data_IF_854747975599
#
_entry.id   IF_854747975599
#
_cell.length_a   1.000
_cell.length_b   1.000
_cell.length_c   1.000
_cell.angle_alpha   90.00
_cell.angle_beta   90.00
_cell.angle_gamma   90.00
#
_symmetry.space_group_name_H-M   'P 1'
#
loop_
_entity.id
_entity.type
_entity.pdbx_description
1 polymer ?
#
# COMPACT_ATOMS: atom_id res chain seq x y z
N UNK A 1 -5.03 33.00 34.69
CA UNK A 1 -4.73 31.64 34.24
C UNK A 1 -5.61 32.25 33.00
N UNK A 2 -5.02 32.46 32.05
CA UNK A 2 -5.40 32.86 30.25
C UNK A 2 -5.20 31.34 29.37
N UNK A 3 -7.04 31.03 29.52
CA UNK A 3 -7.29 30.01 28.38
C UNK A 3 -6.57 30.33 27.32
N UNK A 4 -5.57 29.41 26.84
CA UNK A 4 -5.37 30.05 25.30
C UNK A 4 -6.71 29.68 24.25
N UNK A 5 -7.14 30.35 23.69
CA UNK A 5 -8.55 30.53 23.04
C UNK A 5 -8.26 29.26 21.78
N UNK A 6 -7.08 28.97 21.69
CA UNK A 6 -6.95 28.19 19.91
C UNK A 6 -7.30 26.48 20.37
N UNK A 7 -7.65 26.31 21.94
CA UNK A 7 -7.51 24.48 21.96
C UNK A 7 -9.03 24.45 21.96
N UNK A 8 -9.45 23.42 21.21
CA UNK A 8 -10.99 22.51 21.50
C UNK A 8 -10.41 21.37 20.99
N UNK A 9 -9.42 20.60 22.39
CA UNK A 9 -8.80 19.19 22.28
C UNK A 9 -10.56 18.08 21.94
N UNK A 10 -10.74 17.10 21.46
CA UNK A 10 -11.76 16.79 21.75
C UNK A 10 -11.15 15.21 22.38
N UNK A 11 -9.87 14.83 22.69
CA UNK A 11 -9.43 13.74 23.06
C UNK A 11 -8.15 13.60 23.67
N UNK A 12 -7.86 13.22 25.08
CA UNK A 12 -6.90 13.09 26.03
C UNK A 12 -5.70 13.01 25.11
N UNK A 13 -5.59 12.81 23.98
CA UNK A 13 -4.11 11.88 23.26
C UNK A 13 -3.23 13.15 22.32
N UNK A 14 -2.48 13.95 22.78
CA UNK A 14 -1.70 15.19 22.21
C UNK A 14 -1.02 14.63 20.98
N UNK A 15 -1.25 13.92 19.74
CA UNK A 15 -0.22 13.94 18.74
C UNK A 15 -0.34 14.99 18.38
N UNK A 16 -0.12 16.17 18.33
CA UNK A 16 0.00 17.83 18.08
C UNK A 16 0.04 19.05 18.96
N UNK A 17 0.94 19.38 18.82
CA UNK A 17 0.80 20.80 19.56
C UNK A 17 0.36 22.15 18.53
N UNK A 18 0.26 23.31 19.50
CA UNK A 18 0.13 24.32 18.80
C UNK A 18 1.24 25.06 17.98
N UNK A 19 2.58 24.60 18.34
CA UNK A 19 3.82 24.97 17.47
C UNK A 19 3.80 24.22 16.27
N UNK A 20 3.50 22.94 16.61
CA UNK A 20 3.21 22.17 15.03
C UNK A 20 2.15 21.98 14.38
N UNK A 21 0.86 22.79 14.69
CA UNK A 21 -0.23 23.44 14.04
C UNK A 21 0.35 24.52 13.44
N UNK A 22 1.37 25.63 13.52
CA UNK A 22 1.86 26.20 12.97
C UNK A 22 2.91 26.18 11.72
N UNK A 23 3.47 25.35 12.91
CA UNK A 23 4.51 24.48 11.65
C UNK A 23 3.84 24.08 10.39
N UNK A 24 2.79 23.15 10.31
CA UNK A 24 2.42 22.67 9.09
C UNK A 24 1.50 23.58 8.45
N UNK A 25 1.02 24.70 8.85
CA UNK A 25 0.32 25.65 7.82
C UNK A 25 1.95 26.43 7.08
N UNK A 26 2.48 26.78 8.03
CA UNK A 26 4.09 27.86 7.20
C UNK A 26 4.21 26.58 6.32
N UNK A 27 4.37 25.31 6.17
CA UNK A 27 5.14 24.57 5.27
C UNK A 27 3.88 24.87 4.21
N UNK A 28 2.56 24.57 4.60
CA UNK A 28 1.26 23.94 3.73
C UNK A 28 1.93 25.44 2.65
N UNK A 29 1.28 26.45 3.31
CA UNK A 29 1.33 28.21 2.70
C UNK A 29 2.57 28.76 1.96
N UNK A 30 3.64 28.06 2.27
CA UNK A 30 4.99 28.34 2.35
C UNK A 30 5.43 29.84 2.69
N UNK A 31 5.15 30.32 3.94
CA UNK A 31 5.04 31.25 4.65
C UNK A 31 6.10 31.22 6.15
N UNK A 32 6.69 32.33 6.15
CA UNK A 32 6.81 32.29 7.32
C UNK A 32 6.50 33.02 8.96
N UNK A 33 4.71 33.51 8.35
CA UNK A 33 4.54 34.10 9.48
C UNK A 33 3.81 32.92 10.21
N UNK A 34 4.14 32.94 11.48
CA UNK A 34 3.47 31.86 12.01
C UNK A 34 1.97 32.57 13.25
N UNK A 35 1.68 33.32 12.46
CA UNK A 35 0.44 34.49 13.04
C UNK A 35 -0.47 33.84 12.09
N UNK A 36 -0.64 33.12 11.40
CA UNK A 36 -1.76 33.24 9.99
C UNK A 36 -2.78 32.33 10.83
N UNK A 37 -2.72 31.26 12.00
CA UNK A 37 -3.51 30.22 12.74
C UNK A 37 -4.59 31.11 13.06
N UNK A 38 -5.72 30.87 13.11
CA UNK A 38 -6.65 31.31 14.07
C UNK A 38 -7.57 30.11 14.86
N UNK A 39 -7.87 29.26 14.55
CA UNK A 39 -8.17 28.11 14.90
C UNK A 39 -8.05 26.32 14.25
N UNK A 40 -8.13 25.62 15.29
CA UNK A 40 -8.09 24.48 14.71
C UNK A 40 -8.72 23.66 15.86
N UNK A 41 -9.22 22.23 14.95
CA UNK A 41 -10.10 21.39 15.67
C UNK A 41 -9.16 20.08 14.70
N UNK A 42 -8.81 18.67 15.94
CA UNK A 42 -8.36 17.78 15.61
C UNK A 42 -9.21 16.58 15.77
N UNK A 43 -9.57 15.63 15.22
CA UNK A 43 -10.17 14.61 15.31
C UNK A 43 -10.14 13.29 14.66
N UNK A 44 -10.66 12.17 15.23
CA UNK A 44 -9.88 10.80 14.85
C UNK A 44 -10.60 10.81 13.53
N UNK A 45 -9.96 10.19 12.53
CA UNK A 45 -10.23 10.08 10.90
C UNK A 45 -11.15 9.21 10.86
N UNK A 46 -11.40 8.37 11.43
CA UNK A 46 -13.31 7.39 11.69
C UNK A 46 -13.12 7.16 12.69
N UNK A 47 -14.57 6.54 12.64
CA UNK A 47 -14.95 5.55 14.11
C UNK A 47 -14.29 4.28 14.42
N UNK A 48 -14.54 3.52 13.25
CA UNK A 48 -14.30 2.62 12.19
C UNK A 48 -12.75 2.38 12.32
N UNK A 49 -11.90 1.17 11.94
CA UNK A 49 -10.55 1.19 11.70
C UNK A 49 -10.52 0.91 10.01
N UNK A 50 -9.70 2.04 9.80
CA UNK A 50 -8.88 2.67 8.71
C UNK A 50 -7.81 1.76 8.26
N UNK A 51 -6.59 1.36 9.32
CA UNK A 51 -6.06 0.75 8.68
C UNK A 51 -5.16 -0.14 9.88
N UNK A 52 -4.63 -1.23 9.67
CA UNK A 52 -3.88 -2.00 10.58
C UNK A 52 -2.65 -1.80 11.72
N UNK A 53 -2.14 -0.69 11.32
CA UNK A 53 -0.89 -0.77 12.08
C UNK A 53 -0.98 0.88 12.62
N UNK A 54 -1.01 2.22 11.70
CA UNK A 54 -1.58 3.17 12.71
C UNK A 54 -2.40 3.92 13.09
N UNK A 55 -2.53 4.96 13.96
CA UNK A 55 -3.66 5.87 14.67
C UNK A 55 -3.88 6.60 13.30
N UNK A 56 -5.31 7.39 12.63
CA UNK A 56 -5.25 8.05 12.18
C UNK A 56 -6.27 9.15 12.52
N UNK A 57 -6.17 10.50 11.76
CA UNK A 57 -6.49 11.33 12.35
C UNK A 57 -6.80 12.56 11.52
N UNK A 58 -7.89 13.47 11.64
CA UNK A 58 -8.22 14.44 10.67
C UNK A 58 -8.15 15.90 11.29
N UNK A 59 -7.11 17.02 11.03
CA UNK A 59 -6.55 18.38 11.61
C UNK A 59 -7.52 19.35 10.37
N UNK A 60 -8.33 19.88 10.88
CA UNK A 60 -8.61 21.00 10.42
C UNK A 60 -8.23 22.38 11.08
N UNK A 61 -8.03 23.42 10.08
CA UNK A 61 -7.16 24.70 10.19
C UNK A 61 -7.85 25.58 9.90
N UNK A 62 -8.41 26.38 10.54
CA UNK A 62 -8.57 28.12 10.21
C UNK A 62 -7.75 29.08 10.00
N UNK A 63 -7.16 29.42 8.87
CA UNK A 63 -6.26 30.63 8.66
C UNK A 63 -6.94 32.16 8.11
N UNK A 64 -5.83 33.11 8.53
CA UNK A 64 -6.77 34.70 9.03
C UNK A 64 -5.98 35.16 7.98
N UNK A 65 -6.15 36.34 6.49
CA UNK A 65 -6.92 37.07 7.08
C UNK A 65 -8.51 36.67 6.54
N UNK A 66 -8.84 35.41 5.93
CA UNK A 66 -9.55 35.03 4.95
C UNK A 66 -10.98 34.40 5.78
N UNK A 67 -10.70 33.69 6.93
CA UNK A 67 -11.09 32.48 7.54
C UNK A 67 -10.61 31.13 6.76
N UNK A 68 -9.91 30.82 5.84
CA UNK A 68 -9.93 30.20 4.97
C UNK A 68 -9.77 28.30 5.82
N UNK A 69 -9.77 27.41 5.59
CA UNK A 69 -10.21 26.44 6.05
C UNK A 69 -9.02 25.45 5.42
N UNK A 70 -8.17 25.19 5.80
CA UNK A 70 -7.49 23.77 5.25
C UNK A 70 -7.42 22.73 6.40
N UNK A 71 -7.40 21.37 5.66
CA UNK A 71 -7.24 20.29 5.87
C UNK A 71 -6.38 19.40 5.99
N UNK A 72 -6.22 18.48 6.63
CA UNK A 72 -5.16 17.51 6.58
C UNK A 72 -5.19 15.99 7.20
N UNK A 73 -4.53 15.42 6.90
CA UNK A 73 -4.36 13.75 6.95
C UNK A 73 -3.34 13.50 7.93
N UNK A 74 -3.69 13.26 9.45
CA UNK A 74 -2.54 12.86 9.83
C UNK A 74 -2.36 11.08 10.50
N UNK A 75 -1.27 10.64 10.15
CA UNK A 75 -0.43 9.05 10.30
C UNK A 75 0.22 9.30 11.22
N UNK A 76 -0.25 8.33 12.32
CA UNK A 76 0.82 8.51 13.78
C UNK A 76 1.27 6.88 14.42
N UNK A 77 2.26 6.89 14.50
CA UNK A 77 2.87 5.82 15.35
C UNK A 77 1.82 5.42 16.66
N UNK A 78 0.73 4.09 16.90
CA UNK A 78 0.46 3.86 17.85
C UNK A 78 0.61 3.95 19.03
N UNK A 79 -0.12 5.36 19.84
CA UNK A 79 0.41 5.28 21.02
C UNK A 79 -0.67 4.50 22.21
N UNK A 80 -1.49 3.79 21.50
CA UNK A 80 -2.35 2.96 22.54
C UNK A 80 -2.11 1.88 22.60
N UNK A 81 -1.79 0.66 21.17
CA UNK A 81 -1.89 -0.61 21.00
C UNK A 81 0.08 -0.65 20.79
N UNK A 82 0.52 -1.10 21.92
CA UNK A 82 1.85 -0.97 21.90
C UNK A 82 2.26 -2.39 21.00
N UNK A 83 0.99 -3.53 20.32
CA UNK A 83 2.02 -4.68 19.70
C UNK A 83 1.57 -3.44 18.25
N UNK A 84 0.99 -2.76 17.69
CA UNK A 84 1.03 -2.50 16.24
C UNK A 84 2.55 -1.54 16.23
N UNK A 85 2.66 -0.63 17.32
CA UNK A 85 4.09 0.28 17.77
C UNK A 85 5.11 -0.71 17.57
N UNK A 86 5.21 -2.08 18.55
CA UNK A 86 6.35 -3.24 18.04
C UNK A 86 6.27 -3.27 16.63
N UNK A 87 5.22 -3.78 15.76
CA UNK A 87 5.26 -4.48 14.65
C UNK A 87 6.00 -3.06 13.80
N UNK A 88 5.41 -2.23 13.69
CA UNK A 88 5.98 -1.11 13.05
C UNK A 88 7.00 -1.01 12.71
N UNK A 89 8.02 -1.37 14.00
CA UNK A 89 9.61 -0.82 14.63
C UNK A 89 10.21 -1.88 14.24
N UNK A 90 9.74 -2.99 13.75
CA UNK A 90 10.48 -4.15 13.54
C UNK A 90 10.81 -4.63 12.46
N UNK A 91 9.49 -4.07 11.29
CA UNK A 91 9.20 -4.63 10.06
C UNK A 91 9.84 -2.76 9.38
N UNK A 92 10.44 -1.94 10.33
CA UNK A 92 10.52 -0.54 9.96
C UNK A 92 9.79 0.61 8.62
N UNK A 93 8.22 -0.07 8.89
CA UNK A 93 7.42 0.50 8.33
C UNK A 93 7.08 1.66 7.88
N UNK A 94 6.87 2.29 9.50
CA UNK A 94 7.07 4.34 9.54
C UNK A 94 8.18 4.62 9.10
N UNK A 95 9.30 4.35 9.26
CA UNK A 95 10.52 4.61 8.46
C UNK A 95 10.66 4.79 7.06
N UNK A 96 10.25 3.36 6.36
CA UNK A 96 10.43 3.41 5.15
C UNK A 96 9.31 4.29 4.32
N UNK A 97 8.03 4.82 4.94
CA UNK A 97 7.14 5.48 4.47
C UNK A 97 8.04 7.17 4.69
N UNK A 98 8.08 7.45 5.47
CA UNK A 98 9.61 8.63 5.99
C UNK A 98 10.35 8.70 4.97
N UNK A 99 11.01 8.14 4.46
CA UNK A 99 12.27 8.30 3.50
C UNK A 99 11.89 7.95 2.17
N UNK A 100 10.38 7.21 1.86
CA UNK A 100 9.91 7.60 0.64
C UNK A 100 9.15 9.11 0.32
N UNK A 101 8.99 9.84 1.01
CA UNK A 101 8.16 11.09 1.27
C UNK A 101 9.78 11.61 1.44
N UNK A 102 10.33 11.98 2.05
CA UNK A 102 11.26 12.69 2.31
C UNK A 102 12.64 12.71 1.81
N UNK A 103 13.29 11.76 1.20
CA UNK A 103 14.59 11.26 0.70
C UNK A 103 14.24 10.95 -1.05
N UNK A 104 13.24 10.01 -1.52
CA UNK A 104 12.93 9.25 -2.47
C UNK A 104 11.88 10.66 -3.39
N UNK A 105 10.76 10.36 -3.02
CA UNK A 105 9.65 11.19 -3.76
C UNK A 105 10.05 12.42 -4.69
N UNK A 106 10.86 13.72 -3.33
CA UNK A 106 11.02 14.93 -4.68
C UNK A 106 12.21 14.76 -5.44
N UNK A 107 12.80 13.91 -5.86
CA UNK A 107 13.34 12.91 -6.28
C UNK A 107 13.24 12.76 -8.10
N UNK A 108 12.20 11.81 -7.46
CA UNK A 108 11.45 10.72 -8.68
C UNK A 108 10.56 11.79 -9.93
N UNK A 109 9.74 12.82 -8.83
CA UNK A 109 8.55 13.44 -8.98
C UNK A 109 9.38 14.04 -10.32
N UNK A 110 8.17 13.70 -11.65
CA UNK A 110 8.48 14.45 -12.80
C UNK A 110 7.33 15.69 -13.35
N UNK A 111 7.52 16.91 -12.96
CA UNK A 111 7.17 18.01 -13.66
C UNK A 111 6.21 17.96 -14.97
N UNK A 112 4.98 18.27 -14.98
CA UNK A 112 3.95 18.13 -15.48
C UNK A 112 3.22 16.82 -15.59
N UNK A 113 3.43 15.81 -14.53
CA UNK A 113 2.88 14.26 -14.10
C UNK A 113 2.21 14.71 -13.14
N UNK A 114 0.80 14.12 -13.38
CA UNK A 114 -0.13 14.27 -12.20
C UNK A 114 0.22 13.24 -10.93
N UNK A 115 0.19 13.70 -10.06
CA UNK A 115 0.48 13.40 -8.44
C UNK A 115 -0.11 11.74 -8.17
N UNK A 116 0.70 10.57 -8.01
CA UNK A 116 0.37 9.43 -7.72
C UNK A 116 0.22 8.86 -6.55
N UNK A 117 0.46 10.01 -5.73
CA UNK A 117 0.20 10.06 -4.20
C UNK A 117 -0.10 11.59 -3.39
N UNK A 118 -0.27 11.51 -2.12
CA UNK A 118 -0.71 12.90 -1.06
C UNK A 118 0.30 13.45 -1.24
N UNK A 119 0.42 14.77 -0.86
CA UNK A 119 1.94 15.55 -0.75
C UNK A 119 1.58 15.41 1.15
N UNK A 120 3.09 15.19 1.57
CA UNK A 120 3.53 15.23 2.99
C UNK A 120 4.08 16.66 2.99
N UNK A 121 3.42 17.28 3.93
CA UNK A 121 3.65 18.66 4.39
C UNK A 121 4.01 18.93 5.49
N UNK A 122 4.74 18.08 6.84
CA UNK A 122 4.95 18.06 7.36
C UNK A 122 5.07 16.69 8.35
N UNK A 123 6.69 16.64 8.86
CA UNK A 123 6.57 15.19 9.63
C UNK A 123 7.20 15.31 10.98
N UNK A 124 6.46 14.99 12.38
CA UNK A 124 6.38 15.57 13.79
C UNK A 124 7.39 14.01 14.67
N UNK A 125 7.55 14.10 15.21
CA UNK A 125 8.29 12.20 16.18
C UNK A 125 7.54 11.40 15.54
N UNK A 126 6.15 10.99 15.93
CA UNK A 126 5.25 10.01 16.42
C UNK A 126 4.95 10.09 14.76
N UNK A 127 4.82 11.42 13.61
CA UNK A 127 3.28 11.65 12.81
C UNK A 127 3.96 11.76 11.68
N UNK A 128 3.47 11.74 10.55
CA UNK A 128 3.51 12.56 9.34
C UNK A 128 2.24 13.36 9.05
N UNK A 129 1.91 14.13 8.55
CA UNK A 129 0.83 15.24 8.22
C UNK A 129 0.84 15.42 6.58
N UNK A 130 -0.21 14.99 6.04
CA UNK A 130 -0.28 14.63 4.81
C UNK A 130 -1.44 15.99 4.00
N UNK A 131 -1.73 16.24 2.81
CA UNK A 131 -2.89 16.84 2.54
C UNK A 131 -4.18 16.01 2.98
N UNK A 132 -5.24 16.26 2.93
CA UNK A 132 -6.77 15.30 3.40
C UNK A 132 -7.32 15.42 1.96
N UNK A 133 -7.08 14.27 1.72
CA UNK A 133 -7.46 13.97 0.00
C UNK A 133 -8.84 13.99 -0.01
N UNK A 134 -9.75 13.64 1.00
CA UNK A 134 -11.35 13.65 0.76
C UNK A 134 -11.93 14.97 0.40
N UNK A 135 -10.69 16.28 1.06
CA UNK A 135 -11.10 17.47 0.90
C UNK A 135 -10.69 17.87 -1.06
N UNK A 136 -10.43 16.97 -1.17
CA UNK A 136 -10.11 16.95 -3.05
C UNK A 136 -11.30 15.82 -3.75
N UNK A 137 -12.15 15.64 -3.07
CA UNK A 137 -13.18 14.79 -3.40
C UNK A 137 -12.55 13.24 -3.83
N UNK A 138 -11.58 13.33 -3.44
CA UNK A 138 -11.11 11.76 -3.53
C UNK A 138 -11.69 11.13 -2.49
N UNK A 139 -11.94 9.45 -2.75
CA UNK A 139 -12.75 8.67 -1.77
C UNK A 139 -11.96 7.09 -1.67
N UNK A 140 -12.19 6.25 -1.12
CA UNK A 140 -12.45 4.67 -1.20
C UNK A 140 -13.36 4.20 -1.30
N UNK A 141 -12.93 3.14 -1.86
CA UNK A 141 -14.08 2.21 -2.36
C UNK A 141 -14.58 1.49 -1.50
N UNK A 142 -15.44 0.91 -1.39
CA UNK A 142 -15.91 0.01 -0.36
C UNK A 142 -15.10 -1.60 -0.52
N UNK A 143 -14.39 -1.58 0.09
CA UNK A 143 -13.49 -3.13 0.52
C UNK A 143 -13.91 -4.49 -0.32
N UNK A 144 -15.32 -4.64 0.02
CA UNK A 144 -16.27 -5.96 -0.43
C UNK A 144 -16.33 -5.85 -2.20
N UNK A 145 -16.30 -4.48 -2.64
CA UNK A 145 -16.67 -4.03 -3.97
C UNK A 145 -15.19 -4.14 -4.97
N UNK A 146 -15.04 -5.20 -5.27
CA UNK A 146 -13.97 -5.65 -6.63
C UNK A 146 -14.10 -4.43 -7.53
N UNK A 147 -12.92 -4.10 -7.81
CA UNK A 147 -12.71 -3.08 -8.95
C UNK A 147 -13.15 -3.88 -10.00
N UNK A 148 -14.56 -2.85 -10.97
CA UNK A 148 -14.75 -3.15 -12.13
C UNK A 148 -13.41 -2.58 -13.48
N UNK A 149 -13.66 -2.59 -14.65
CA UNK A 149 -13.01 -2.47 -15.74
C UNK A 149 -12.48 -0.83 -15.57
N UNK A 150 -13.33 0.51 -15.36
CA UNK A 150 -12.90 1.66 -14.98
C UNK A 150 -12.02 1.52 -13.74
N UNK A 151 -12.08 1.16 -12.62
CA UNK A 151 -11.77 1.24 -11.54
C UNK A 151 -10.07 0.56 -12.16
N UNK A 152 -10.07 -1.06 -12.43
CA UNK A 152 -9.06 -1.04 -12.74
C UNK A 152 -8.23 -0.32 -13.70
N UNK A 153 -8.68 0.09 -14.65
CA UNK A 153 -7.89 0.94 -15.57
C UNK A 153 -7.23 2.33 -15.23
N UNK A 154 -7.90 3.22 -14.56
CA UNK A 154 -7.45 4.27 -13.24
C UNK A 154 -6.14 4.14 -12.29
N UNK A 155 -6.38 2.66 -11.53
CA UNK A 155 -5.29 2.27 -10.67
C UNK A 155 -4.28 2.00 -11.77
N UNK A 156 -4.01 1.02 -13.15
CA UNK A 156 -3.06 1.08 -14.06
C UNK A 156 -2.39 2.57 -14.12
N UNK A 157 -3.45 3.37 -14.57
CA UNK A 157 -2.85 4.53 -15.11
C UNK A 157 -1.74 5.73 -14.11
N UNK A 158 -2.40 5.87 -12.68
CA UNK A 158 -1.71 5.95 -11.66
C UNK A 158 -0.41 4.85 -11.68
N UNK A 159 -0.46 3.98 -11.41
CA UNK A 159 0.88 2.66 -11.41
C UNK A 159 1.73 2.67 -12.09
N UNK A 160 1.51 3.13 -13.85
CA UNK A 160 2.08 3.55 -14.86
C UNK A 160 3.14 5.26 -14.73
N UNK A 161 2.20 6.08 -13.83
CA UNK A 161 2.99 7.33 -13.74
C UNK A 161 3.62 6.79 -12.38
N UNK A 162 3.66 6.51 -11.24
CA UNK A 162 4.26 6.08 -10.34
C UNK A 162 5.68 5.15 -10.98
N UNK A 163 5.49 4.51 -11.73
CA UNK A 163 6.94 3.67 -12.41
C UNK A 163 7.51 4.43 -13.26
N UNK A 164 6.69 5.04 -14.36
CA UNK A 164 7.35 6.04 -14.91
C UNK A 164 8.55 7.05 -14.24
N UNK A 165 7.98 7.72 -13.46
CA UNK A 165 8.97 8.17 -12.60
C UNK A 165 10.24 7.74 -12.01
N UNK A 166 10.41 6.54 -12.00
CA UNK A 166 11.43 5.61 -11.83
C UNK A 166 12.65 5.56 -12.66
N UNK A 167 11.54 5.25 -13.83
CA UNK A 167 12.53 5.51 -15.12
C UNK A 167 13.19 6.86 -15.93
N UNK A 168 12.15 7.63 -15.57
CA UNK A 168 12.71 9.07 -15.84
C UNK A 168 14.16 9.36 -15.01
N UNK A 169 13.83 9.21 -13.69
CA UNK A 169 14.86 10.02 -12.93
C UNK A 169 16.37 8.68 -13.15
N UNK A 170 15.85 7.48 -13.47
CA UNK A 170 17.22 6.53 -13.81
C UNK A 170 17.77 7.36 -15.22
N UNK A 171 16.89 7.20 -15.98
CA UNK A 171 17.65 7.90 -17.24
C UNK A 171 18.42 9.48 -17.40
N UNK A 172 17.49 10.31 -16.40
CA UNK A 172 18.56 11.34 -16.25
C UNK A 172 19.82 11.61 -15.31
N UNK A 173 19.83 10.43 -14.23
CA UNK A 173 21.26 10.63 -13.95
C UNK A 173 22.16 9.71 -14.58
N UNK A 174 21.80 8.69 -15.26
CA UNK A 174 22.77 7.91 -16.25
C UNK A 174 23.28 9.15 -17.30
N UNK A 175 22.72 9.69 -17.51
CA UNK A 175 23.40 10.71 -18.60
C UNK A 175 23.82 11.95 -18.12
N UNK A 176 23.52 12.40 -16.75
CA UNK A 176 24.42 13.40 -15.83
C UNK A 176 25.46 12.56 -16.03
N UNK A 177 25.59 11.30 -14.73
CA UNK A 177 26.72 10.50 -14.46
C UNK A 177 27.62 10.18 -15.55
N UNK A 178 27.17 9.74 -17.08
CA UNK A 178 27.83 9.37 -18.11
C UNK A 178 28.31 8.01 -17.67
N UNK A 179 27.75 7.36 -16.87
CA UNK A 179 27.76 5.70 -17.04
C UNK A 179 26.49 5.53 -16.35
N UNK A 180 26.20 3.98 -15.93
CA UNK A 180 24.81 3.27 -15.66
C UNK A 180 24.86 3.56 -14.13
N UNK A 181 23.42 3.62 -14.25
CA UNK A 181 22.98 4.11 -12.76
C UNK A 181 21.61 3.30 -12.31
N UNK A 182 21.60 2.95 -11.21
CA UNK A 182 20.07 2.42 -10.64
C UNK A 182 19.70 3.19 -9.41
N UNK A 183 18.28 3.30 -9.53
CA UNK A 183 17.78 3.95 -8.17
C UNK A 183 18.28 2.89 -6.81
N UNK A 184 18.81 2.07 -6.91
CA UNK A 184 18.86 1.47 -5.55
C UNK A 184 20.32 1.69 -5.03
N UNK A 185 21.44 2.11 -5.76
CA UNK A 185 22.61 2.85 -5.69
C UNK A 185 22.53 3.92 -5.03
N UNK A 186 21.16 4.86 -4.97
CA UNK A 186 21.27 5.95 -4.21
C UNK A 186 20.59 6.03 -3.06
N UNK A 187 19.44 4.59 -3.32
CA UNK A 187 18.14 4.94 -2.32
C UNK A 187 17.71 3.33 -1.77
N UNK A 188 18.76 2.56 -2.54
CA UNK A 188 18.57 1.31 -1.55
C UNK A 188 18.63 0.74 -0.17
N UNK A 189 19.17 1.59 0.65
CA UNK A 189 19.54 1.69 2.05
C UNK A 189 17.69 2.34 2.68
N UNK A 190 17.39 3.15 2.04
CA UNK A 190 16.17 3.28 2.39
C UNK A 190 14.58 2.62 2.02
N UNK A 191 14.85 1.35 1.18
CA UNK A 191 13.82 0.28 0.52
C UNK A 191 14.53 -1.13 0.72
N UNK A 192 15.08 -1.54 2.35
CA UNK A 192 15.63 -2.29 2.75
C UNK A 192 14.40 -3.19 3.35
N UNK A 193 15.02 -4.44 3.21
CA UNK A 193 13.95 -5.77 4.23
C UNK A 193 13.19 -5.49 5.11
N UNK A 194 13.71 -4.84 5.99
CA UNK A 194 13.16 -4.34 7.29
C UNK A 194 12.74 -5.86 7.90
N UNK A 195 13.06 -6.60 7.71
CA UNK A 195 12.73 -7.81 8.67
C UNK A 195 11.90 -8.54 7.46
N UNK A 196 11.91 -8.51 6.42
CA UNK A 196 10.93 -8.76 5.98
C UNK A 196 11.23 -10.37 4.81
N UNK A 197 11.88 -11.56 5.56
CA UNK A 197 12.41 -12.29 5.13
C UNK A 197 11.75 -13.64 5.50
N UNK A 198 12.94 -14.91 5.49
CA UNK A 198 12.07 -15.96 5.70
C UNK A 198 12.10 -16.81 6.98
N UNK A 199 12.48 -15.61 7.98
CA UNK A 199 12.36 -15.55 9.47
C UNK A 199 11.15 -14.87 10.27
N UNK A 200 10.07 -13.77 8.69
CA UNK A 200 9.70 -13.10 9.70
C UNK A 200 8.41 -13.79 10.19
N UNK A 201 8.03 -13.77 11.45
CA UNK A 201 6.55 -14.26 12.19
C UNK A 201 5.79 -13.82 11.13
N UNK A 202 5.07 -13.13 11.25
CA UNK A 202 3.72 -12.63 10.26
C UNK A 202 3.59 -13.49 9.18
N UNK A 203 4.52 -13.95 8.17
CA UNK A 203 4.82 -14.18 6.73
C UNK A 203 5.00 -15.86 7.35
N UNK A 204 5.65 -16.32 8.03
CA UNK A 204 5.44 -17.60 8.32
C UNK A 204 3.76 -18.13 8.88
N UNK A 205 3.41 -17.07 9.56
CA UNK A 205 2.06 -17.25 10.28
C UNK A 205 1.09 -17.09 9.04
N UNK A 206 1.41 -16.17 7.98
CA UNK A 206 0.37 -16.35 6.72
C UNK A 206 0.23 -17.73 6.26
N UNK A 207 1.07 -18.15 5.94
CA UNK A 207 1.69 -19.58 5.34
C UNK A 207 1.40 -20.59 6.22
N UNK A 208 1.76 -20.73 7.20
CA UNK A 208 0.99 -21.90 8.19
C UNK A 208 -0.41 -22.00 8.37
N UNK A 209 -1.16 -20.68 8.26
CA UNK A 209 -2.65 -20.58 8.70
C UNK A 209 -3.34 -20.62 6.97
N UNK A 210 -3.21 -20.29 6.07
CA UNK A 210 -3.24 -20.88 5.14
C UNK A 210 -3.26 -22.16 4.61
N UNK A 211 -2.22 -23.08 4.78
CA UNK A 211 -2.45 -24.58 5.41
C UNK A 211 -3.01 -24.99 5.93
N UNK A 212 -3.19 -25.02 7.22
CA UNK A 212 -4.58 -25.53 8.32
C UNK A 212 -5.56 -25.24 7.47
N UNK A 213 -5.93 -24.52 6.80
CA UNK A 213 -7.35 -23.98 6.33
C UNK A 213 -7.51 -24.64 4.90
N UNK A 214 -6.82 -24.90 4.15
CA UNK A 214 -6.65 -25.78 3.02
C UNK A 214 -6.70 -26.95 3.52
N UNK A 215 -6.24 -27.77 4.34
CA UNK A 215 -6.37 -29.35 5.21
C UNK A 215 -7.86 -29.31 5.71
N UNK A 216 -8.25 -28.55 6.14
CA UNK A 216 -9.42 -28.38 7.13
C UNK A 216 -10.58 -28.00 6.17
N UNK A 217 -10.89 -27.37 4.95
CA UNK A 217 -11.70 -27.13 3.90
C UNK A 217 -11.70 -27.62 2.36
N UNK A 218 -10.54 -28.17 2.26
CA UNK A 218 -10.69 -29.15 1.13
C UNK A 218 -10.29 -30.35 1.07
N UNK A 219 -11.26 -31.23 0.28
CA UNK A 219 -10.83 -32.58 0.42
C UNK A 219 -10.15 -32.37 -0.57
N UNK A 220 -8.81 -33.52 -0.21
CA UNK A 220 -7.47 -33.78 -0.58
C UNK A 220 -7.39 -35.18 -0.44
N UNK A 221 -6.99 -35.80 -1.09
CA UNK A 221 -6.27 -37.24 -1.14
C UNK A 221 -5.10 -37.20 -0.28
N UNK A 222 -4.48 -38.44 0.16
CA UNK A 222 -3.36 -38.55 1.24
C UNK A 222 -1.95 -38.64 0.01
N UNK A 223 -1.94 -39.07 -1.30
CA UNK A 223 -0.98 -38.27 -2.37
C UNK A 223 -0.91 -36.96 -2.47
N UNK A 224 -1.45 -36.18 -2.74
CA UNK A 224 -1.90 -34.75 -2.32
C UNK A 224 -1.39 -34.00 -1.42
N UNK A 225 -2.06 -34.63 -0.32
CA UNK A 225 -1.44 -33.75 1.01
C UNK A 225 -0.30 -34.31 0.75
N UNK A 226 0.27 -35.15 0.92
CA UNK A 226 2.02 -35.17 1.12
C UNK A 226 2.78 -34.58 0.45
N UNK A 227 2.32 -33.99 -1.22
CA UNK A 227 2.84 -32.97 -2.13
C UNK A 227 2.64 -31.83 -1.74
N UNK A 228 1.43 -31.44 -1.25
CA UNK A 228 1.79 -30.27 -0.39
C UNK A 228 2.33 -29.88 0.84
N UNK A 229 2.27 -30.84 1.77
CA UNK A 229 3.03 -30.76 3.11
C UNK A 229 5.06 -30.97 2.57
N UNK A 230 5.33 -31.16 1.49
CA UNK A 230 6.57 -31.23 0.61
C UNK A 230 7.06 -29.77 0.17
N UNK A 231 5.85 -29.32 -0.32
CA UNK A 231 6.26 -27.78 -1.57
C UNK A 231 5.71 -26.97 -0.95
N UNK A 232 5.09 -26.85 0.23
CA UNK A 232 4.57 -25.40 0.35
C UNK A 232 5.04 -24.18 0.70
N UNK A 233 6.18 -24.79 1.69
CA UNK A 233 7.36 -23.93 2.17
C UNK A 233 8.38 -23.12 1.25
N UNK A 234 8.41 -23.90 -0.01
CA UNK A 234 9.06 -23.69 -1.04
C UNK A 234 8.66 -22.94 -1.86
N UNK A 235 7.36 -23.01 -2.07
CA UNK A 235 6.31 -22.08 -2.72
C UNK A 235 6.46 -20.79 -2.46
N UNK A 236 5.96 -20.56 -1.07
CA UNK A 236 6.07 -19.16 -0.04
C UNK A 236 7.52 -18.42 -0.28
N UNK A 237 8.58 -19.54 0.11
CA UNK A 237 10.08 -18.49 -0.31
C UNK A 237 10.24 -18.38 -1.42
N UNK A 238 9.54 -19.18 -2.57
CA UNK A 238 10.11 -18.62 -4.01
C UNK A 238 9.19 -17.40 -4.06
N UNK A 239 7.93 -17.08 -4.03
CA UNK A 239 7.19 -15.56 -3.72
C UNK A 239 8.16 -14.38 -2.89
N UNK A 240 8.56 -14.99 -1.75
CA UNK A 240 9.28 -14.03 -1.43
C UNK A 240 10.76 -13.33 -1.84
N UNK A 241 11.27 -14.84 -2.77
CA UNK A 241 12.19 -14.45 -3.51
C UNK A 241 12.19 -13.21 -4.56
N UNK A 242 11.13 -13.67 -5.52
CA UNK A 242 10.47 -12.85 -6.31
C UNK A 242 9.95 -11.19 -6.11
N UNK A 243 10.27 -11.01 -4.94
CA UNK A 243 10.11 -9.54 -4.30
C UNK A 243 11.71 -8.65 -4.12
N UNK A 244 12.51 -9.39 -4.46
CA UNK A 244 13.95 -8.82 -4.77
C UNK A 244 14.29 -8.36 -5.84
N UNK A 245 15.07 -7.48 -6.00
CA UNK A 245 15.38 -6.53 -7.47
C UNK A 245 15.85 -7.88 -8.20
N UNK A 246 15.36 -7.57 -9.50
CA UNK A 246 15.37 -8.71 -10.90
C UNK A 246 16.87 -7.90 -11.29
N UNK A 247 17.84 -9.48 -11.35
CA UNK A 247 18.87 -9.35 -12.62
C UNK A 247 18.49 -9.66 -14.21
N UNK A 248 17.12 -10.04 -14.19
CA UNK A 248 16.73 -9.90 -15.58
C UNK A 248 16.16 -8.95 -16.38
N UNK A 249 14.98 -8.37 -15.44
CA UNK A 249 13.75 -7.83 -15.41
C UNK A 249 14.20 -6.51 -15.26
N UNK A 250 13.78 -5.18 -15.75
CA UNK A 250 13.60 -3.66 -15.41
C UNK A 250 13.17 -3.63 -14.05
N UNK A 251 13.87 -3.03 -12.76
CA UNK A 251 13.25 -2.79 -11.68
C UNK A 251 12.74 -1.19 -11.86
N UNK A 252 11.80 -0.70 -10.95
CA UNK A 252 11.47 0.50 -10.82
C UNK A 252 10.94 0.43 -8.97
N UNK A 253 11.09 1.41 -8.55
CA UNK A 253 10.62 1.59 -6.86
C UNK A 253 8.81 1.22 -7.04
N UNK A 254 8.68 -0.14 -6.44
CA UNK A 254 7.29 -0.67 -6.51
C UNK A 254 6.79 -0.30 -5.23
N UNK A 255 5.07 0.10 -4.89
CA UNK A 255 4.53 0.01 -3.85
C UNK A 255 4.36 -0.96 -2.92
N UNK A 256 3.62 -2.12 -2.91
CA UNK A 256 3.81 -3.66 -3.15
C UNK A 256 2.61 -3.88 -2.09
N UNK A 257 1.74 -2.94 -1.95
CA UNK A 257 0.66 -2.97 -0.88
C UNK A 257 -0.85 -2.64 -1.61
N UNK A 258 -0.77 -2.59 -2.52
CA UNK A 258 -2.14 -1.94 -3.38
C UNK A 258 -3.70 -2.76 -3.43
N UNK A 259 -3.75 -2.67 -1.90
CA UNK A 259 -5.06 -3.16 -2.07
C UNK A 259 -5.40 -2.08 -1.79
N UNK A 260 -7.60 -2.15 -1.70
CA UNK A 260 -8.31 -1.59 -2.18
C UNK A 260 -8.14 -0.05 -1.32
N UNK A 261 -8.30 0.09 0.09
CA UNK A 261 -8.02 1.04 1.20
C UNK A 261 -6.61 1.59 0.53
N UNK A 262 -5.64 1.15 -0.26
CA UNK A 262 -4.45 2.28 0.02
C UNK A 262 -4.75 2.51 -1.60
N UNK A 263 -5.76 2.61 -2.46
CA UNK A 263 -5.92 3.33 -3.64
C UNK A 263 -7.26 4.20 -3.18
N UNK A 264 -7.11 5.77 -3.52
CA UNK A 264 -8.53 6.44 -3.48
C UNK A 264 -8.65 6.91 -4.90
N UNK A 265 -10.10 6.98 -5.09
CA UNK A 265 -10.87 7.01 -6.59
C UNK A 265 -11.28 8.91 -6.29
N UNK A 266 -10.65 9.67 -7.40
CA UNK A 266 -11.67 10.61 -8.05
C UNK A 266 -12.84 10.45 -9.06
N UNK A 267 -13.89 10.66 -8.49
CA UNK A 267 -15.20 10.33 -9.73
C UNK A 267 -15.72 11.79 -10.54
N UNK A 268 -15.77 11.78 -11.86
CA UNK A 268 -16.30 12.93 -12.42
C UNK A 268 -18.06 13.07 -12.10
N UNK A 269 -18.55 14.02 -13.39
CA UNK A 269 -19.80 14.09 -12.68
C UNK A 269 -21.09 13.04 -13.29
N UNK A 270 -20.65 11.89 -13.79
CA UNK A 270 -20.85 10.47 -14.22
C UNK A 270 -20.72 9.13 -13.65
N UNK A 271 -19.73 9.89 -12.24
CA UNK A 271 -19.67 8.97 -11.35
C UNK A 271 -18.94 7.97 -11.65
N UNK A 272 -17.79 7.98 -12.81
CA UNK A 272 -16.97 7.90 -13.06
C UNK A 272 -15.82 7.67 -12.35
N UNK A 273 -14.72 6.66 -12.24
CA UNK A 273 -13.37 7.25 -11.86
C UNK A 273 -12.44 7.92 -12.64
N UNK A 274 -11.90 8.97 -12.74
CA UNK A 274 -11.19 10.20 -13.96
C UNK A 274 -9.59 10.16 -13.13
N UNK A 275 -9.67 9.97 -11.67
CA UNK A 275 -8.31 9.70 -11.13
C UNK A 275 -8.04 8.97 -9.92
N UNK A 276 -6.87 8.94 -9.82
CA UNK A 276 -6.70 7.98 -8.27
C UNK A 276 -5.41 8.32 -7.69
N UNK A 277 -5.17 8.05 -6.64
CA UNK A 277 -3.79 8.39 -5.77
C UNK A 277 -3.74 7.19 -4.95
N UNK A 278 -2.34 6.65 -4.57
CA UNK A 278 -2.02 5.65 -3.80
C UNK A 278 -1.65 6.53 -2.19
N UNK A 279 -1.76 5.74 -1.36
CA UNK A 279 -1.45 5.97 0.27
C UNK A 279 -0.62 4.55 0.62
N UNK A 280 0.03 5.05 1.68
CA UNK A 280 0.51 4.31 2.66
C UNK A 280 2.05 3.17 1.88
N UNK A 281 3.36 4.09 1.52
CA UNK A 281 4.25 3.63 1.10
C UNK A 281 5.50 3.17 1.81
N UNK A 282 4.79 2.20 2.88
CA UNK A 282 5.55 1.73 4.21
C UNK A 282 6.07 0.46 3.57
N UNK A 283 5.75 -0.16 2.21
CA UNK A 283 5.87 -1.50 1.78
C UNK A 283 7.19 -1.45 0.28
N UNK A 284 7.85 -0.13 0.31
CA UNK A 284 8.47 -0.16 -1.08
C UNK A 284 9.60 -0.71 -1.24
N UNK A 285 9.74 -1.05 -2.50
CA UNK A 285 10.98 -1.59 -2.95
C UNK A 285 11.31 -1.29 -4.27
N UNK A 286 12.82 -1.80 -4.67
CA UNK A 286 13.09 -1.26 -5.66
C UNK A 286 12.94 -2.85 -6.40
N UNK A 287 12.53 -3.39 -7.54
CA UNK A 287 12.06 -4.83 -7.69
C UNK A 287 11.27 -3.95 -8.92
N UNK A 288 11.09 -5.85 -10.20
CA UNK A 288 10.24 -5.60 -10.94
C UNK A 288 9.02 -4.94 -11.06
N UNK A 289 8.14 -3.86 -12.24
CA UNK A 289 7.10 -3.28 -12.22
C UNK A 289 5.91 -4.33 -12.06
N UNK A 290 5.91 -5.21 -12.89
CA UNK A 290 5.24 -7.00 -12.69
C UNK A 290 4.91 -7.20 -11.46
N UNK A 291 5.45 -6.85 -10.27
CA UNK A 291 5.29 -7.29 -8.69
C UNK A 291 4.14 -6.68 -8.27
N UNK A 292 4.12 -5.44 -8.40
CA UNK A 292 3.16 -4.09 -8.63
C UNK A 292 1.44 -4.73 -9.00
N UNK A 293 1.81 -4.84 -10.38
CA UNK A 293 0.88 -5.12 -11.03
C UNK A 293 -0.07 -6.23 -10.59
N UNK A 294 0.65 -7.37 -10.18
CA UNK A 294 0.28 -8.70 -9.91
C UNK A 294 -0.56 -8.55 -8.49
N UNK A 295 0.14 -7.75 -7.68
CA UNK A 295 -0.42 -7.46 -6.11
C UNK A 295 -1.79 -6.27 -6.39
N UNK A 296 -1.85 -5.49 -7.38
CA UNK A 296 -3.31 -4.55 -7.57
C UNK A 296 -4.11 -6.04 -8.21
N UNK A 297 -3.90 -6.57 -9.12
CA UNK A 297 -4.92 -7.21 -9.46
C UNK A 297 -5.24 -8.39 -8.90
N UNK A 298 -4.42 -9.20 -8.01
CA UNK A 298 -4.77 -9.91 -7.47
C UNK A 298 -5.61 -9.54 -6.05
N UNK A 299 -5.37 -8.58 -5.30
CA UNK A 299 -6.08 -7.88 -4.72
C UNK A 299 -7.19 -7.11 -4.58
N UNK A 300 -7.59 -7.09 -5.91
CA UNK A 300 -8.82 -6.11 -5.91
C UNK A 300 -9.51 -6.58 -7.18
N UNK A 301 -9.68 -8.12 -7.77
CA UNK A 301 -9.92 -8.27 -8.92
C UNK A 301 -10.85 -9.68 -8.53
N UNK A 302 -11.79 -9.83 -8.99
CA UNK A 302 -12.13 -11.07 -8.96
C UNK A 302 -11.34 -12.21 -9.91
N UNK A 303 -11.12 -13.42 -9.29
CA UNK A 303 -10.47 -14.07 -10.08
C UNK A 303 -10.74 -14.46 -11.84
N UNK A 304 -11.70 -14.69 -12.17
CA UNK A 304 -12.73 -14.57 -13.01
C UNK A 304 -12.07 -13.41 -14.02
N UNK A 305 -12.71 -12.39 -13.75
CA UNK A 305 -12.53 -11.12 -14.33
C UNK A 305 -10.97 -10.46 -14.84
N UNK A 306 -10.40 -11.10 -13.71
CA UNK A 306 -8.77 -11.07 -13.72
C UNK A 306 -7.98 -11.92 -14.65
N UNK A 307 -8.58 -13.21 -14.96
CA UNK A 307 -8.05 -14.10 -16.28
C UNK A 307 -8.53 -13.84 -16.99
N UNK A 308 -9.52 -13.26 -17.48
CA UNK A 308 -10.10 -13.26 -18.94
C UNK A 308 -9.39 -11.63 -19.31
N UNK A 309 -9.15 -11.19 -18.06
CA UNK A 309 -8.79 -9.39 -18.51
C UNK A 309 -7.60 -9.17 -18.41
N UNK A 310 -6.35 -9.99 -18.31
CA UNK A 310 -5.40 -9.59 -17.61
C UNK A 310 -4.36 -9.02 -18.93
N UNK A 311 -4.52 -10.03 -20.34
CA UNK A 311 -3.73 -9.60 -21.38
C UNK A 311 -3.82 -8.23 -21.62
N UNK A 312 -5.47 -7.36 -21.36
CA UNK A 312 -5.63 -6.13 -21.83
C UNK A 312 -5.28 -5.02 -20.87
N UNK A 313 -5.22 -5.64 -19.37
CA UNK A 313 -4.58 -4.82 -18.65
C UNK A 313 -3.05 -4.53 -18.31
N UNK A 314 -2.28 -5.61 -18.88
CA UNK A 314 -0.91 -5.59 -19.14
C UNK A 314 -1.21 -4.38 -20.30
N UNK A 315 -1.69 -4.81 -21.01
CA UNK A 315 -1.17 -4.09 -23.00
C UNK A 315 -2.01 -2.07 -21.89
N UNK A 316 -2.49 -2.14 -21.48
CA UNK A 316 -3.19 -0.80 -21.18
C UNK A 316 -1.81 -0.14 -20.02
N UNK A 317 -1.51 -0.74 -19.51
CA UNK A 317 -0.27 -0.43 -18.64
C UNK A 317 0.75 -0.03 -19.58
N UNK A 318 1.21 -1.18 -19.87
CA UNK A 318 2.36 -0.60 -20.94
C UNK A 318 2.34 0.09 -21.74
N UNK A 319 0.94 0.45 -22.51
CA UNK A 319 0.96 1.97 -23.48
C UNK A 319 0.64 3.16 -22.49
N UNK A 320 0.40 2.91 -21.50
CA UNK A 320 0.20 4.26 -20.55
C UNK A 320 1.93 4.40 -20.45
N UNK A 321 2.29 3.60 -19.57
CA UNK A 321 3.75 3.73 -19.61
C UNK A 321 4.46 4.55 -20.80
N UNK A 322 4.39 3.57 -21.72
CA UNK A 322 5.15 4.11 -23.24
C UNK A 322 4.91 5.37 -23.21
N UNK A 323 3.50 5.57 -23.50
CA UNK A 323 3.06 7.31 -23.78
C UNK A 323 3.26 8.69 -22.48
N UNK A 324 3.59 8.02 -21.28
CA UNK A 324 4.17 8.74 -20.53
C UNK A 324 5.67 9.23 -20.71
N UNK A 325 6.59 7.81 -20.77
CA UNK A 325 7.94 8.09 -20.97
C UNK A 325 8.12 8.34 -22.29
N UNK A 326 7.68 8.76 -23.45
CA UNK A 326 7.64 9.43 -24.33
C UNK A 326 7.64 10.89 -24.57
N UNK A 327 6.74 11.41 -23.53
CA UNK A 327 6.65 12.66 -23.42
C UNK A 327 8.36 13.08 -22.73
N UNK A 328 9.19 12.71 -22.43
CA UNK A 328 10.83 12.96 -21.53
C UNK A 328 11.02 12.37 -22.19
N UNK A 329 11.25 12.26 -23.59
CA UNK A 329 12.34 11.66 -24.52
C UNK A 329 13.21 9.87 -24.15
N UNK A 330 12.09 9.24 -23.61
CA UNK A 330 12.29 7.77 -23.16
C UNK A 330 11.79 6.99 -24.48
N UNK A 331 12.36 5.85 -25.05
CA UNK A 331 11.51 5.16 -25.66
C UNK A 331 11.51 3.73 -24.64
N UNK A 332 10.27 3.25 -24.93
CA UNK A 332 9.97 2.29 -24.33
C UNK A 332 10.37 0.79 -24.35
N UNK A 333 10.93 1.13 -25.39
CA UNK A 333 11.76 -0.52 -26.39
C UNK A 333 13.43 -0.44 -25.66
N UNK A 334 14.23 0.51 -25.31
CA UNK A 334 15.46 1.07 -24.56
C UNK A 334 15.19 0.51 -23.11
N UNK A 335 13.75 0.46 -22.36
CA UNK A 335 14.18 -0.31 -20.66
C UNK A 335 13.61 -1.21 -21.01
N UNK A 336 12.59 -1.97 -21.71
CA UNK A 336 12.18 -3.03 -21.86
C UNK A 336 10.92 -3.48 -22.47
N UNK A 337 11.10 -4.58 -23.29
CA UNK A 337 10.06 -4.64 -24.45
C UNK A 337 8.41 -5.09 -23.67
N UNK A 338 7.58 -5.32 -24.41
CA UNK A 338 6.80 -5.95 -24.39
C UNK A 338 6.34 -7.13 -23.60
N UNK A 339 7.22 -7.87 -24.58
CA UNK A 339 7.22 -9.81 -24.23
C UNK A 339 7.78 -9.78 -23.35
N UNK A 340 9.10 -9.02 -22.73
CA UNK A 340 9.90 -9.01 -21.18
C UNK A 340 8.60 -8.42 -20.30
N UNK A 341 7.80 -7.46 -20.11
CA UNK A 341 6.84 -7.31 -19.57
C UNK A 341 6.01 -8.60 -19.44
N UNK A 342 5.78 -9.22 -20.29
CA UNK A 342 4.34 -10.24 -19.92
C UNK A 342 4.95 -11.49 -19.59
N UNK A 343 6.33 -11.98 -19.55
CA UNK A 343 7.10 -12.96 -19.31
C UNK A 343 7.18 -12.50 -17.56
N UNK A 344 7.88 -11.43 -17.42
CA UNK A 344 7.86 -10.81 -15.86
C UNK A 344 6.57 -11.23 -14.95
N UNK A 345 5.19 -10.49 -15.81
CA UNK A 345 4.11 -10.38 -15.33
C UNK A 345 3.59 -12.30 -14.62
N UNK A 346 4.11 -12.93 -15.68
CA UNK A 346 3.56 -14.56 -15.27
C UNK A 346 4.96 -14.88 -14.03
N UNK A 347 6.11 -14.47 -14.03
CA UNK A 347 6.94 -14.86 -12.91
C UNK A 347 5.83 -14.71 -11.77
N UNK A 348 5.82 -13.27 -11.86
CA UNK A 348 5.19 -12.29 -10.56
C UNK A 348 3.82 -12.25 -10.21
N UNK A 349 3.20 -13.73 -10.80
CA UNK A 349 2.23 -14.31 -10.64
C UNK A 349 2.00 -14.46 -9.35
N UNK A 350 2.89 -15.45 -8.69
CA UNK A 350 3.23 -16.09 -7.42
C UNK A 350 3.59 -15.17 -6.26
N UNK A 351 4.07 -14.07 -6.81
CA UNK A 351 4.31 -13.13 -5.84
C UNK A 351 3.23 -12.40 -5.45
N UNK A 352 2.27 -12.03 -6.34
CA UNK A 352 0.44 -11.73 -6.39
C UNK A 352 -0.29 -12.43 -5.54
N UNK A 353 -0.16 -13.55 -5.67
CA UNK A 353 -0.91 -14.49 -5.36
C UNK A 353 -0.86 -14.87 -3.35
N UNK A 354 0.24 -14.86 -3.50
CA UNK A 354 1.05 -14.87 -1.98
C UNK A 354 1.08 -13.86 -1.05
N UNK A 355 1.09 -12.60 -1.74
CA UNK A 355 0.57 -11.40 -0.92
C UNK A 355 -0.84 -11.18 -0.73
N UNK A 356 -1.61 -11.67 -1.83
CA UNK A 356 -3.04 -11.60 -1.29
C UNK A 356 -3.43 -12.49 -0.60
N UNK A 357 -2.92 -13.67 -0.37
CA UNK A 357 -3.13 -14.91 0.71
C UNK A 357 -2.60 -14.18 1.89
N UNK A 358 -1.70 -13.48 2.45
CA UNK A 358 -1.33 -12.60 3.32
C UNK A 358 -2.01 -12.17 4.10
N UNK A 359 -2.60 -11.00 3.14
CA UNK A 359 -3.76 -9.90 3.32
C UNK A 359 -5.00 -10.15 3.33
N UNK A 360 -5.75 -10.44 2.19
CA UNK A 360 -7.07 -10.47 2.00
C UNK A 360 -7.54 -11.23 3.42
N UNK A 361 -7.12 -12.20 4.61
CA UNK A 361 -7.80 -12.89 5.66
C UNK A 361 -8.10 -11.70 6.64
N UNK A 362 -7.05 -10.88 6.63
CA UNK A 362 -7.19 -9.75 7.60
C UNK A 362 -8.20 -8.41 6.45
N UNK A 363 -8.30 -8.42 5.48
CA UNK A 363 -9.23 -7.35 4.77
C UNK A 363 -10.49 -7.82 4.49
N UNK A 364 -10.73 -8.72 4.32
CA UNK A 364 -11.88 -9.22 3.68
C UNK A 364 -13.07 -9.76 5.43
N UNK A 365 -12.43 -8.37 6.31
CA UNK A 365 -13.74 -8.38 7.48
C UNK A 365 -14.38 -7.62 7.11
N UNK A 366 -15.23 -7.68 8.27
CA UNK A 366 -16.71 -6.31 8.04
C UNK A 366 -15.62 -5.31 9.35
N UNK A 367 -16.19 -4.44 9.23
CA UNK A 367 -15.68 -2.94 10.02
C UNK A 367 -15.81 -3.44 11.39
N UNK A 368 -16.82 -3.70 11.57
CA UNK A 368 -17.30 -3.14 13.11
C UNK A 368 -16.55 -4.71 13.64
N UNK A 369 -16.05 -5.62 13.28
CA UNK A 369 -15.60 -7.14 14.05
C UNK A 369 -14.20 -6.65 13.96
N UNK A 370 -13.67 -5.73 12.39
CA UNK A 370 -12.07 -5.97 12.22
C UNK A 370 -11.83 -4.91 13.61
N UNK A 371 -12.83 -3.97 13.74
CA UNK A 371 -12.35 -2.72 15.00
C UNK A 371 -12.17 -3.59 16.25
N UNK A 372 -13.30 -4.47 16.55
CA UNK A 372 -13.46 -5.17 17.67
C UNK A 372 -12.51 -6.08 18.11
N UNK A 373 -11.94 -6.53 17.13
CA UNK A 373 -10.80 -7.48 16.91
C UNK A 373 -9.52 -6.68 17.26
N UNK A 374 -8.87 -5.92 16.13
CA UNK A 374 -7.52 -5.33 15.72
C UNK A 374 -7.21 -4.64 16.80
N UNK A 375 -8.37 -3.22 17.65
CA UNK A 375 -8.25 -2.91 18.74
C UNK A 375 -7.67 -2.89 19.98
N UNK A 376 -7.95 -4.55 20.30
CA UNK A 376 -7.52 -5.03 21.45
C UNK A 376 -5.88 -5.67 21.41
N UNK A 377 -5.08 -5.46 21.89
CA UNK A 377 -3.78 -5.52 21.56
C UNK A 377 -3.11 -6.92 22.16
N UNK A 378 -3.26 -8.08 22.88
CA UNK A 378 -3.67 -8.88 23.13
C UNK A 378 -4.05 -9.90 21.56
N UNK A 379 -5.82 -9.62 20.61
CA UNK A 379 -6.14 -10.56 20.14
C UNK A 379 -5.07 -9.96 18.57
N UNK A 380 -4.68 -8.67 18.84
CA UNK A 380 -3.68 -8.34 17.72
C UNK A 380 -2.53 -8.91 17.55
N UNK A 381 -1.81 -9.07 18.37
CA UNK A 381 -0.60 -10.17 18.93
C UNK A 381 -0.77 -11.17 18.30
N UNK A 382 -1.61 -11.47 18.72
CA UNK A 382 -2.36 -13.25 18.97
C UNK A 382 -2.58 -13.79 17.21
N UNK A 383 -3.52 -13.06 16.77
CA UNK A 383 -3.39 -13.08 15.49
C UNK A 383 -2.89 -13.08 14.31
N UNK A 384 -2.03 -12.17 14.56
CA UNK A 384 -0.57 -11.74 14.08
C UNK A 384 0.28 -12.76 14.27
N UNK A 385 0.91 -13.08 14.76
CA UNK A 385 2.15 -13.43 15.37
C UNK A 385 2.06 -14.82 15.79
N UNK A 386 0.91 -15.38 16.27
CA UNK A 386 1.15 -16.85 17.07
C UNK A 386 -0.07 -17.86 16.44
N UNK A 387 -1.14 -17.40 16.39
CA UNK A 387 -2.20 -18.29 16.27
C UNK A 387 -3.12 -18.11 14.72
N UNK A 388 -2.44 -17.49 13.17
CA UNK A 388 -2.91 -16.95 12.52
C UNK A 388 -4.13 -18.06 11.92
N UNK A 389 -3.93 -19.34 11.23
CA UNK A 389 -4.52 -20.36 11.34
C UNK A 389 -5.86 -20.75 12.00
N UNK A 390 -5.92 -20.50 13.06
CA UNK A 390 -7.23 -20.74 14.23
C UNK A 390 -8.63 -19.32 14.35
N UNK A 391 -7.97 -18.41 13.89
CA UNK A 391 -8.44 -17.30 13.09
C UNK A 391 -8.78 -17.26 11.97
N UNK A 392 -7.84 -17.76 10.68
CA UNK A 392 -8.65 -17.80 9.98
C UNK A 392 -10.04 -19.21 9.39
N UNK A 393 -9.51 -20.01 10.02
CA UNK A 393 -10.74 -21.03 9.93
C UNK A 393 -12.04 -20.78 10.85
N UNK A 394 -11.88 -19.87 11.92
CA UNK A 394 -12.83 -19.69 12.95
C UNK A 394 -13.48 -18.62 12.11
N UNK A 395 -13.08 -17.85 11.26
CA UNK A 395 -13.91 -16.81 10.46
C UNK A 395 -15.05 -17.41 9.46
N UNK A 396 -14.28 -18.62 8.70
CA UNK A 396 -14.31 -19.02 7.46
C UNK A 396 -15.37 -20.31 7.68
N UNK A 397 -15.85 -20.67 9.01
CA UNK A 397 -16.79 -21.53 9.91
C UNK A 397 -18.14 -20.18 10.18
N UNK A 398 -17.39 -19.23 10.34
CA UNK A 398 -18.76 -18.12 11.14
C UNK A 398 -19.32 -17.44 9.28
N UNK A 399 -18.48 -17.38 8.84
CA UNK A 399 -18.87 -16.53 7.67
C UNK A 399 -18.60 -17.21 6.01
N UNK A 400 -19.81 -17.71 5.45
CA UNK A 400 -19.47 -18.28 3.83
C UNK A 400 -18.65 -17.13 3.04
N UNK A 401 -18.96 -15.82 3.04
CA UNK A 401 -18.62 -15.05 2.05
C UNK A 401 -17.11 -14.86 1.74
N UNK A 402 -16.48 -15.32 3.09
CA UNK A 402 -15.09 -15.05 3.63
C UNK A 402 -14.09 -16.18 3.60
N UNK A 403 -15.34 -17.23 3.48
CA UNK A 403 -14.41 -18.56 3.19
C UNK A 403 -14.25 -18.72 1.80
N UNK A 404 -15.35 -18.31 1.41
CA UNK A 404 -15.16 -18.78 -0.26
C UNK A 404 -13.94 -17.43 -1.19
N UNK A 405 -13.96 -16.30 -0.84
CA UNK A 405 -13.10 -15.64 -1.12
C UNK A 405 -11.60 -15.80 -0.51
N UNK A 406 -11.45 -16.45 0.51
CA UNK A 406 -9.96 -16.32 0.66
C UNK A 406 -9.52 -17.92 0.80
N UNK A 407 -10.60 -18.83 0.67
CA UNK A 407 -10.62 -20.11 -0.17
C UNK A 407 -10.30 -20.07 -1.71
N UNK A 408 -10.55 -19.25 -2.26
CA UNK A 408 -10.45 -19.02 -4.19
C UNK A 408 -8.60 -18.55 -4.08
N UNK A 409 -8.21 -17.95 -3.16
CA UNK A 409 -6.68 -17.57 -3.32
C UNK A 409 -5.77 -18.53 -2.93
N UNK A 410 -6.34 -19.51 -1.84
CA UNK A 410 -5.42 -20.81 -1.72
C UNK A 410 -5.86 -21.80 -2.29
N UNK A 411 -6.84 -21.96 -2.72
CA UNK A 411 -6.85 -23.38 -3.66
C UNK A 411 -6.21 -22.91 -5.86
N UNK A 412 -6.36 -21.25 -5.49
CA UNK A 412 -5.17 -20.96 -6.98
C UNK A 412 -3.73 -21.58 -6.88
N UNK A 413 -3.22 -21.13 -5.36
CA UNK A 413 -1.92 -21.35 -5.32
C UNK A 413 -1.40 -22.75 -5.46
N UNK A 414 -2.32 -23.57 -5.14
CA UNK A 414 -2.62 -25.26 -5.15
C UNK A 414 -2.40 -25.64 -6.24
N UNK A 415 -3.60 -24.88 -7.37
CA UNK A 415 -3.49 -25.36 -8.46
C UNK A 415 -2.62 -24.93 -9.44
N UNK A 416 -2.10 -24.09 -9.49
CA UNK A 416 -0.97 -23.33 -10.31
C UNK A 416 0.34 -24.20 -9.55
N UNK A 417 0.56 -24.01 -8.78
CA UNK A 417 2.05 -24.79 -7.81
C UNK A 417 2.35 -25.80 -7.03
N UNK A 418 1.44 -26.79 -6.56
CA UNK A 418 1.24 -27.97 -6.53
C UNK A 418 1.01 -29.27 -7.60
N UNK A 419 -0.05 -28.73 -8.15
CA UNK A 419 -0.13 -29.62 -9.48
C UNK A 419 -0.18 -29.18 -10.96
#
# INVERSE_FOLDING_TARGET
MNSDPLNKITSNINYITNEDVKLIVCNYLNTKDKNVVDSYIIKRASDKMLGFLCDYWKLKISVVPDHRQLYFFIKAISRINAAKAKMIKELKLYTKEFNYYSNIKKHIEVPGLSPWSPRLVAVLDDAMVFEDLNAKDYKLRNKFSRFDMYHTLQALNTLARFHASSIIYERKRREELQRSFTLDEEFGQFMDRGGYDESNVWYLQCMNGALEAIKVFTEIDKKCKKLIDSQWREIWFSALRLSSPSRKYKNVICHRDLWNNNILFHYNDKNLPDDCVFVDFQAIRYQPPAGDLMVLLYCNLDSTFREENINEFLNHYFEELKRILQKHDVDIEDVFTKAELYESAEEQRLWGLVICACLLPQFWIEDDLATKIFSDPQKYENILSINKGAFIIKMMKENFSYKEKVMEIFEEILARYCF
#
